data_IF_625218194506
#
_entry.id   IF_625218194506
#
_cell.length_a   1.000
_cell.length_b   1.000
_cell.length_c   1.000
_cell.angle_alpha   90.00
_cell.angle_beta   90.00
_cell.angle_gamma   90.00
#
_symmetry.space_group_name_H-M   'P 1'
#
loop_
_entity.id
_entity.type
_entity.pdbx_description
1 polymer ?
#
# COMPACT_ATOMS: atom_id res chain seq x y z
N UNK A 1 -17.57 16.61 0.69
CA UNK A 1 -17.05 15.41 1.29
C UNK A 1 -15.98 15.02 1.50
N UNK A 2 -15.15 14.43 2.41
CA UNK A 2 -13.58 14.00 2.39
C UNK A 2 -13.42 12.20 2.06
N UNK A 3 -13.04 12.03 1.02
CA UNK A 3 -13.40 10.72 0.27
C UNK A 3 -11.44 10.59 0.83
N UNK A 4 -11.77 8.85 1.71
CA UNK A 4 -10.57 8.07 1.70
C UNK A 4 -9.92 7.44 0.48
N UNK A 5 -8.87 7.82 0.17
CA UNK A 5 -8.05 7.27 -1.11
C UNK A 5 -6.79 6.18 -0.69
N UNK A 6 -7.28 4.91 0.20
CA UNK A 6 -6.95 3.91 0.75
C UNK A 6 -7.08 2.99 0.48
N UNK A 7 -6.92 1.88 -0.34
CA UNK A 7 -6.06 0.71 -0.66
C UNK A 7 -5.72 0.31 -1.83
N UNK A 8 -5.13 -0.24 -2.17
CA UNK A 8 -4.78 -0.94 -3.30
C UNK A 8 -5.03 -2.03 -3.00
N UNK A 9 -6.18 -3.25 -3.82
CA UNK A 9 -6.41 -4.59 -2.95
C UNK A 9 -6.17 -5.27 -4.58
N UNK A 10 -4.78 -5.68 -4.72
CA UNK A 10 -4.69 -7.42 -5.96
C UNK A 10 -5.91 -7.59 -6.28
N UNK A 11 -7.11 -7.79 -6.83
CA UNK A 11 -7.82 -8.85 -7.22
C UNK A 11 -7.82 -9.90 -7.82
N UNK A 12 -7.62 -11.11 -6.63
CA UNK A 12 -7.95 -12.39 -7.37
C UNK A 12 -9.13 -12.56 -7.70
N UNK A 13 -9.53 -13.75 -8.61
CA UNK A 13 -10.42 -13.61 -9.26
C UNK A 13 -11.70 -14.41 -8.36
N UNK A 14 -10.86 -15.23 -7.23
CA UNK A 14 -12.12 -15.64 -5.78
C UNK A 14 -12.25 -14.28 -5.17
N UNK A 15 -11.73 -13.44 -5.52
CA UNK A 15 -12.65 -11.93 -4.37
C UNK A 15 -13.65 -11.40 -5.44
N UNK A 16 -13.86 -11.63 -6.04
CA UNK A 16 -15.02 -11.07 -6.80
C UNK A 16 -16.24 -11.65 -6.66
N UNK A 17 -16.48 -12.43 -6.34
CA UNK A 17 -17.82 -12.96 -5.77
C UNK A 17 -18.16 -12.64 -4.70
N UNK A 18 -17.31 -12.67 -3.58
CA UNK A 18 -17.46 -12.14 -2.62
C UNK A 18 -17.53 -10.63 -2.43
N UNK A 19 -17.13 -9.98 -3.20
CA UNK A 19 -16.74 -8.29 -3.37
C UNK A 19 -18.33 -7.94 -4.02
N UNK A 20 -18.78 -8.70 -5.32
CA UNK A 20 -20.31 -8.58 -5.34
C UNK A 20 -20.82 -8.71 -4.54
N UNK A 21 -21.22 -10.00 -4.00
CA UNK A 21 -22.16 -10.09 -2.68
C UNK A 21 -22.31 -8.93 -1.37
N UNK A 22 -20.89 -8.44 -0.85
CA UNK A 22 -21.11 -7.46 0.11
C UNK A 22 -21.61 -6.08 -0.37
N UNK A 23 -20.87 -5.52 -1.79
CA UNK A 23 -21.72 -4.29 -2.47
C UNK A 23 -22.88 -4.66 -2.82
N UNK A 24 -23.86 -5.89 -2.94
CA UNK A 24 -24.87 -6.10 -3.41
C UNK A 24 -25.27 -5.59 -1.62
N UNK A 25 -24.97 -6.03 -0.53
CA UNK A 25 -25.50 -6.14 0.67
C UNK A 25 -25.36 -4.72 1.33
N UNK A 26 -24.48 -3.59 0.63
CA UNK A 26 -24.18 -2.37 1.08
C UNK A 26 -24.99 -1.35 -0.41
N UNK A 27 -26.04 -1.60 -1.17
CA UNK A 27 -27.01 -0.80 -2.05
C UNK A 27 -27.95 -0.68 -1.54
N UNK A 28 -28.76 -0.94 -0.64
CA UNK A 28 -30.13 -0.50 0.41
C UNK A 28 -29.54 0.96 1.34
N UNK A 29 -28.41 1.30 1.45
CA UNK A 29 -27.70 2.03 2.42
C UNK A 29 -26.89 2.97 1.21
N UNK A 30 -26.72 2.73 -0.03
CA UNK A 30 -26.73 3.87 -1.04
C UNK A 30 -26.85 4.56 -1.30
N UNK A 31 -27.53 5.83 -1.23
CA UNK A 31 -28.68 6.91 -1.50
C UNK A 31 -27.73 7.88 -2.48
N UNK A 32 -28.95 7.97 -3.90
CA UNK A 32 -28.38 9.15 -5.09
C UNK A 32 -29.19 10.30 -4.82
N UNK A 33 -29.29 11.57 -3.91
CA UNK A 33 -30.28 12.46 -3.98
C UNK A 33 -30.15 13.41 -4.89
N UNK A 34 -29.68 12.86 -6.15
CA UNK A 34 -29.50 14.05 -6.95
C UNK A 34 -28.10 14.56 -7.20
N UNK A 35 -26.73 13.63 -7.14
CA UNK A 35 -25.42 13.92 -6.93
C UNK A 35 -24.90 15.04 -7.85
N UNK A 36 -24.24 15.96 -7.41
CA UNK A 36 -23.45 16.52 -8.69
C UNK A 36 -22.61 15.42 -9.93
N UNK A 37 -22.48 15.91 -10.71
CA UNK A 37 -22.52 15.21 -12.14
C UNK A 37 -20.71 14.24 -11.70
N UNK A 38 -20.01 15.06 -11.38
CA UNK A 38 -18.41 14.37 -11.05
C UNK A 38 -18.87 13.56 -9.56
N UNK A 39 -19.40 13.60 -8.95
CA UNK A 39 -19.06 12.70 -7.66
C UNK A 39 -20.11 11.35 -8.59
N UNK A 40 -21.13 11.77 -9.19
CA UNK A 40 -21.67 10.50 -10.25
C UNK A 40 -20.65 9.69 -10.60
N UNK A 41 -19.47 10.51 -11.48
CA UNK A 41 -18.41 9.86 -12.49
C UNK A 41 -17.36 8.86 -11.29
N UNK A 42 -16.99 9.96 -10.07
CA UNK A 42 -16.31 9.27 -8.96
C UNK A 42 -16.66 7.89 -8.63
N UNK A 43 -18.10 8.03 -8.40
CA UNK A 43 -18.92 7.09 -7.56
C UNK A 43 -19.18 5.25 -8.81
N UNK A 44 -18.81 5.95 -10.20
CA UNK A 44 -18.30 4.88 -11.48
C UNK A 44 -17.59 4.49 -11.40
N UNK A 45 -15.82 5.22 -11.13
CA UNK A 45 -15.09 4.64 -11.33
C UNK A 45 -14.93 3.48 -9.72
N UNK A 46 -15.54 3.72 -8.75
CA UNK A 46 -15.52 3.39 -6.98
C UNK A 46 -16.29 1.62 -7.45
N UNK A 47 -17.33 1.67 -8.34
CA UNK A 47 -18.04 0.68 -8.48
C UNK A 47 -17.36 -0.42 -9.42
N UNK A 48 -16.56 0.01 -10.19
CA UNK A 48 -15.87 -0.58 -11.51
C UNK A 48 -14.77 -0.79 -10.38
N UNK A 49 -13.82 -0.13 -9.87
CA UNK A 49 -12.60 -0.65 -8.62
C UNK A 49 -13.43 -1.68 -8.13
N UNK A 50 -14.31 -2.07 -7.59
CA UNK A 50 -14.86 -2.48 -6.45
C UNK A 50 -15.28 -4.05 -7.36
N UNK A 51 -15.47 -4.15 -7.78
CA UNK A 51 -16.11 -5.59 -8.77
C UNK A 51 -16.13 -5.80 -10.59
N UNK A 52 -15.58 -4.73 -11.15
CA UNK A 52 -14.90 -4.99 -12.22
C UNK A 52 -16.32 -4.71 -13.29
N UNK A 53 -16.19 -5.00 -14.47
CA UNK A 53 -17.23 -4.95 -15.36
C UNK A 53 -18.62 -5.67 -14.69
N UNK A 54 -18.50 -6.83 -13.55
CA UNK A 54 -20.02 -7.01 -13.15
C UNK A 54 -20.54 -6.12 -12.54
N UNK A 55 -19.86 -5.02 -12.09
CA UNK A 55 -20.86 -3.66 -11.41
C UNK A 55 -21.78 -2.95 -12.18
N UNK A 56 -21.34 -2.83 -13.27
CA UNK A 56 -22.35 -2.13 -14.18
C UNK A 56 -23.96 -2.00 -13.83
N UNK A 57 -24.50 -3.20 -13.78
CA UNK A 57 -25.63 -3.57 -13.06
C UNK A 57 -26.50 -2.73 -12.01
N UNK A 58 -25.28 -3.05 -10.62
CA UNK A 58 -25.06 -2.44 -9.48
C UNK A 58 -25.20 -1.09 -9.23
N UNK A 59 -24.41 -0.60 -10.45
CA UNK A 59 -24.59 1.21 -11.18
C UNK A 59 -25.48 1.70 -11.18
N UNK A 60 -25.83 1.11 -12.65
CA UNK A 60 -27.38 1.22 -12.89
C UNK A 60 -28.42 1.21 -11.82
N UNK A 61 -28.61 0.30 -10.86
CA UNK A 61 -29.18 0.51 -9.87
C UNK A 61 -29.59 1.46 -8.63
N UNK A 62 -27.97 1.76 -8.67
CA UNK A 62 -27.77 3.12 -7.75
C UNK A 62 -28.01 4.35 -8.75
N UNK A 63 -27.88 4.28 -9.97
CA UNK A 63 -27.98 5.58 -10.72
C UNK A 63 -29.87 6.04 -10.48
N UNK A 64 -30.14 4.51 -10.74
CA UNK A 64 -31.92 5.24 -11.05
C UNK A 64 -32.48 5.46 -9.86
N UNK A 65 -31.46 5.34 -8.85
CA UNK A 65 -32.13 6.22 -7.67
C UNK A 65 -32.35 8.08 -7.60
N UNK A 66 -31.71 8.15 -8.90
CA UNK A 66 -31.80 10.00 -8.95
C UNK A 66 -32.84 10.28 -10.50
N UNK A 67 -33.38 11.28 -9.83
CA UNK A 67 -34.45 11.52 -11.05
C UNK A 67 -33.76 11.87 -12.35
N UNK A 68 -32.19 12.01 -12.74
CA UNK A 68 -31.43 12.33 -13.27
C UNK A 68 -31.33 11.13 -14.22
N UNK A 69 -31.69 10.14 -14.12
CA UNK A 69 -31.19 8.94 -14.40
C UNK A 69 -31.63 8.40 -16.32
N UNK A 70 -30.15 8.61 -17.25
CA UNK A 70 -30.78 8.31 -18.31
C UNK A 70 -29.81 7.35 -18.71
N UNK A 71 -30.29 6.07 -18.76
CA UNK A 71 -29.60 4.33 -19.28
C UNK A 71 -28.48 4.56 -20.01
N UNK A 72 -28.49 5.54 -21.40
CA UNK A 72 -27.72 5.56 -22.45
C UNK A 72 -26.20 6.42 -21.94
N UNK A 73 -26.29 7.29 -21.03
CA UNK A 73 -25.21 7.99 -20.78
C UNK A 73 -24.48 7.22 -19.09
N UNK A 74 -25.33 6.44 -18.81
CA UNK A 74 -24.64 5.62 -17.84
C UNK A 74 -24.06 4.85 -18.36
N UNK A 75 -24.54 3.60 -19.46
CA UNK A 75 -23.64 2.84 -20.27
C UNK A 75 -22.15 3.41 -20.96
N UNK A 76 -22.56 4.96 -21.69
CA UNK A 76 -20.88 5.83 -21.92
C UNK A 76 -20.26 5.85 -21.05
N UNK A 77 -20.81 5.93 -19.99
CA UNK A 77 -19.92 6.82 -18.47
C UNK A 77 -19.33 5.12 -18.28
N UNK A 78 -19.87 4.18 -17.83
CA UNK A 78 -19.23 2.90 -17.75
C UNK A 78 -18.38 2.49 -18.71
N UNK A 79 -18.35 2.87 -20.16
CA UNK A 79 -17.33 2.36 -21.28
C UNK A 79 -16.31 3.17 -20.99
N UNK A 80 -16.01 3.93 -20.82
CA UNK A 80 -15.26 5.57 -20.88
C UNK A 80 -14.40 4.87 -19.62
N UNK A 81 -14.44 4.33 -18.76
CA UNK A 81 -13.86 3.89 -17.73
C UNK A 81 -12.87 2.79 -17.77
N UNK A 82 -11.66 3.23 -18.02
CA UNK A 82 -10.53 1.80 -17.95
C UNK A 82 -10.20 1.36 -16.78
N UNK A 83 -8.75 0.36 -17.04
CA UNK A 83 -9.67 -0.40 -15.80
C UNK A 83 -8.10 -0.47 -15.01
N UNK A 84 -7.75 1.29 -15.09
CA UNK A 84 -7.18 2.00 -13.40
C UNK A 84 -8.01 2.92 -13.31
N UNK A 85 -8.76 2.89 -11.91
CA UNK A 85 -9.29 4.29 -11.67
C UNK A 85 -8.44 4.51 -10.18
N UNK A 86 -8.19 5.32 -9.61
CA UNK A 86 -7.52 5.92 -8.82
C UNK A 86 -8.34 6.04 -7.70
N UNK A 87 -9.56 5.20 -7.95
CA UNK A 87 -10.77 5.20 -6.28
C UNK A 87 -11.10 4.01 -6.29
N UNK A 88 -10.63 4.29 -5.17
CA UNK A 88 -10.65 2.55 -4.57
C UNK A 88 -12.56 2.02 -3.91
N UNK A 89 -12.81 0.64 -3.67
CA UNK A 89 -14.14 0.14 -3.57
C UNK A 89 -14.37 0.93 -1.87
N UNK A 90 -13.29 1.05 -0.98
CA UNK A 90 -13.91 1.86 0.04
C UNK A 90 -14.54 2.60 0.14
N UNK A 91 -14.52 4.38 -0.46
CA UNK A 91 -15.65 4.70 -0.75
C UNK A 91 -17.24 4.35 -0.75
N UNK A 92 -17.35 3.33 -1.54
CA UNK A 92 -18.72 3.14 -1.66
C UNK A 92 -18.96 2.41 -0.28
N UNK A 93 -18.37 1.74 0.73
CA UNK A 93 -18.61 1.31 1.82
C UNK A 93 -18.96 2.05 2.80
N UNK A 94 -17.89 3.08 2.89
CA UNK A 94 -18.01 4.71 3.75
C UNK A 94 -19.02 4.97 3.63
N UNK A 95 -19.70 5.25 2.25
CA UNK A 95 -21.24 5.83 2.30
C UNK A 95 -22.17 5.13 2.45
N UNK A 96 -21.70 3.98 2.23
CA UNK A 96 -23.12 2.85 2.89
C UNK A 96 -23.13 3.18 4.64
N UNK A 97 -22.19 2.99 5.09
CA UNK A 97 -21.77 3.23 6.43
C UNK A 97 -22.40 4.22 7.18
N UNK A 98 -22.06 5.87 6.18
CA UNK A 98 -23.31 6.64 6.71
C UNK A 98 -24.71 6.49 6.14
N UNK A 99 -24.67 5.69 5.44
CA UNK A 99 -26.33 5.47 5.10
C UNK A 99 -26.90 4.41 6.21
N UNK A 100 -25.94 4.46 7.12
CA UNK A 100 -26.36 3.45 8.40
C UNK A 100 -25.96 1.73 8.11
N UNK A 101 -25.45 1.64 6.98
CA UNK A 101 -24.86 0.14 7.00
C UNK A 101 -24.02 -0.51 8.16
N UNK A 102 -23.74 -1.39 8.97
CA UNK A 102 -23.23 -2.31 9.88
C UNK A 102 -22.13 -3.40 9.09
N UNK A 103 -21.06 -2.54 8.62
CA UNK A 103 -20.09 -3.22 7.96
C UNK A 103 -19.61 -4.34 8.78
N UNK A 104 -19.64 -4.58 10.26
CA UNK A 104 -19.41 -6.00 11.53
C UNK A 104 -20.37 -6.93 11.03
N UNK A 105 -21.50 -6.33 10.30
CA UNK A 105 -22.40 -7.63 10.21
C UNK A 105 -21.85 -8.41 9.09
N UNK A 106 -21.78 -7.70 7.91
CA UNK A 106 -20.54 -8.82 7.51
C UNK A 106 -19.72 -9.63 7.57
N UNK A 107 -19.19 -9.39 8.56
CA UNK A 107 -17.86 -10.45 8.73
C UNK A 107 -18.99 -11.17 9.58
N UNK A 108 -19.60 -11.39 10.34
CA UNK A 108 -20.16 -12.64 10.80
C UNK A 108 -20.78 -13.69 10.10
N UNK A 109 -21.16 -13.12 8.65
CA UNK A 109 -21.67 -14.32 7.65
C UNK A 109 -20.65 -15.40 7.70
N UNK A 110 -21.24 -16.58 7.46
CA UNK A 110 -20.39 -17.71 7.61
C UNK A 110 -20.07 -17.69 5.36
N UNK A 111 -19.14 -17.67 5.47
CA UNK A 111 -18.56 -18.07 4.21
C UNK A 111 -19.80 -18.79 3.41
N UNK A 112 -19.69 -19.03 1.89
CA UNK A 112 -20.46 -20.16 0.95
C UNK A 112 -19.60 -22.08 1.22
N UNK A 113 -19.32 -22.15 2.22
CA UNK A 113 -19.09 -23.06 3.10
C UNK A 113 -19.47 -23.91 3.90
N UNK A 114 -19.86 -23.11 4.36
CA UNK A 114 -20.87 -23.43 5.52
C UNK A 114 -22.45 -23.88 5.41
N UNK A 115 -22.56 -23.97 3.94
CA UNK A 115 -23.74 -24.03 3.85
C UNK A 115 -24.37 -25.77 3.45
N UNK A 116 -23.34 -26.64 3.32
CA UNK A 116 -23.07 -27.77 3.06
C UNK A 116 -23.12 -28.81 4.23
N UNK A 117 -24.37 -28.81 4.92
CA UNK A 117 -24.86 -29.89 6.08
C UNK A 117 -24.40 -31.45 5.51
N UNK A 118 -24.51 -31.87 6.34
CA UNK A 118 -23.73 -33.07 6.74
C UNK A 118 -24.04 -34.88 5.66
N UNK A 119 -23.17 -35.50 5.27
CA UNK A 119 -23.28 -36.95 5.21
C UNK A 119 -21.77 -37.26 5.90
N UNK A 120 -22.23 -37.87 6.69
CA UNK A 120 -21.26 -38.96 7.77
C UNK A 120 -21.19 -39.87 6.76
N UNK A 121 -19.22 -39.75 6.98
CA UNK A 121 -18.68 -40.70 6.42
C UNK A 121 -18.04 -41.96 7.28
N UNK A 122 -18.24 -43.23 7.09
CA UNK A 122 -17.87 -44.08 7.97
C UNK A 122 -16.52 -44.14 8.26
N UNK A 123 -15.95 -44.39 9.89
CA UNK A 123 -14.66 -44.41 10.22
C UNK A 123 -14.70 -45.77 10.01
N UNK A 124 -13.66 -46.52 9.39
CA UNK A 124 -12.77 -47.27 9.18
C UNK A 124 -11.44 -47.17 9.51
N UNK A 125 -10.48 -48.08 10.52
CA UNK A 125 -9.14 -47.87 10.97
C UNK A 125 -8.01 -48.58 9.37
N UNK A 126 -7.42 -47.98 8.76
CA UNK A 126 -7.08 -48.84 8.03
C UNK A 126 -5.56 -48.54 8.12
N UNK A 127 -4.61 -49.56 8.38
CA UNK A 127 -3.44 -49.17 8.85
C UNK A 127 -2.35 -48.37 7.40
N UNK A 128 -1.47 -47.63 7.86
CA UNK A 128 -0.95 -46.70 7.28
C UNK A 128 0.37 -47.78 5.89
N UNK A 129 0.03 -47.98 5.10
CA UNK A 129 0.87 -47.84 3.65
C UNK A 129 2.22 -47.22 4.63
N UNK A 130 3.36 -48.43 4.40
CA UNK A 130 4.70 -48.37 4.03
C UNK A 130 5.64 -47.19 3.51
N UNK A 131 5.79 -45.56 3.74
CA UNK A 131 6.29 -44.91 3.22
C UNK A 131 7.25 -45.02 1.97
N UNK A 132 7.12 -44.96 0.90
CA UNK A 132 7.67 -44.80 -0.02
C UNK A 132 8.89 -44.13 0.07
N UNK A 133 10.47 -44.80 -0.49
CA UNK A 133 11.27 -44.06 -0.32
C UNK A 133 11.52 -42.81 -1.37
N UNK A 134 12.06 -42.31 -0.29
CA UNK A 134 12.15 -40.67 -0.85
C UNK A 134 12.65 -40.47 -2.34
N UNK A 135 12.28 -39.87 -3.18
CA UNK A 135 13.37 -39.42 -4.31
C UNK A 135 14.55 -38.50 -3.98
N UNK A 136 15.75 -39.41 -4.24
CA UNK A 136 17.10 -38.41 -4.48
C UNK A 136 16.70 -36.97 -4.75
N UNK A 137 16.72 -35.66 -4.22
CA UNK A 137 17.29 -34.57 -4.73
C UNK A 137 17.62 -34.16 -6.48
N UNK A 138 17.40 -33.70 -7.00
CA UNK A 138 18.15 -33.20 -8.47
C UNK A 138 19.37 -31.77 -7.40
N UNK A 139 20.55 -32.22 -7.65
CA UNK A 139 21.24 -30.66 -7.65
C UNK A 139 21.12 -30.05 -8.91
N UNK A 140 20.08 -29.29 -8.52
CA UNK A 140 19.76 -28.11 -9.52
C UNK A 140 19.89 -26.87 -8.78
N UNK A 141 20.46 -25.84 -9.48
CA UNK A 141 20.78 -24.62 -8.75
C UNK A 141 19.63 -24.16 -8.10
N UNK A 142 19.41 -24.11 -6.74
CA UNK A 142 18.18 -23.67 -5.83
C UNK A 142 17.81 -21.90 -6.64
N UNK A 143 16.97 -22.47 -7.80
CA UNK A 143 16.03 -20.95 -8.26
C UNK A 143 14.73 -20.28 -6.96
N UNK A 144 14.82 -20.66 -5.96
CA UNK A 144 13.99 -20.44 -4.59
C UNK A 144 12.84 -20.68 -4.92
N UNK A 145 12.30 -21.88 -5.78
CA UNK A 145 11.15 -22.47 -5.89
C UNK A 145 10.81 -23.62 -4.82
N UNK A 146 9.51 -23.76 -4.43
CA UNK A 146 9.64 -25.27 -3.68
C UNK A 146 8.27 -25.34 -3.81
N UNK A 147 7.77 -26.50 -3.88
CA UNK A 147 6.51 -27.29 -3.79
C UNK A 147 5.64 -27.00 -2.32
N UNK A 148 4.11 -26.81 -2.68
CA UNK A 148 3.33 -26.77 -1.47
C UNK A 148 3.45 -27.75 -0.11
N UNK A 149 3.83 -28.89 -1.11
CA UNK A 149 3.77 -29.96 0.32
C UNK A 149 5.31 -29.74 1.37
N UNK A 150 5.93 -29.07 0.92
CA UNK A 150 7.46 -28.63 1.00
C UNK A 150 7.43 -27.45 2.28
N UNK A 151 6.38 -26.90 2.57
CA UNK A 151 5.63 -26.08 3.86
C UNK A 151 5.82 -26.51 4.79
N UNK A 152 7.07 -27.27 5.43
CA UNK A 152 6.73 -27.70 6.74
C UNK A 152 8.08 -27.25 7.68
N UNK A 153 6.98 -26.68 9.19
CA UNK A 153 7.77 -26.51 10.19
C UNK A 153 7.64 -24.63 10.54
N UNK A 154 8.05 -24.33 11.64
CA UNK A 154 7.51 -22.93 11.96
C UNK A 154 8.20 -21.92 10.97
N UNK A 155 7.15 -21.14 10.31
CA UNK A 155 7.38 -19.89 9.38
C UNK A 155 8.12 -18.93 10.25
N UNK A 156 8.72 -18.24 10.17
CA UNK A 156 9.33 -17.14 11.37
C UNK A 156 8.16 -15.59 11.00
N UNK A 157 7.71 -15.06 11.85
CA UNK A 157 7.19 -14.26 11.85
C UNK A 157 7.69 -12.96 11.15
N UNK A 158 6.49 -12.60 10.35
CA UNK A 158 7.16 -11.31 9.35
C UNK A 158 7.72 -10.34 10.19
N UNK A 159 8.58 -9.51 9.95
CA UNK A 159 9.00 -8.60 10.51
C UNK A 159 8.82 -7.08 10.23
N UNK A 160 8.01 -6.16 11.10
CA UNK A 160 7.51 -4.78 10.77
C UNK A 160 8.53 -3.53 11.17
N UNK A 161 8.33 -2.72 10.05
CA UNK A 161 8.83 -1.40 10.86
C UNK A 161 7.78 -0.64 11.37
N UNK A 162 7.01 -0.62 11.47
CA UNK A 162 5.71 -0.17 11.71
C UNK A 162 4.90 -1.19 11.92
N UNK A 163 4.29 -1.54 13.09
CA UNK A 163 3.50 -2.66 13.15
C UNK A 163 2.14 -2.85 12.61
N UNK A 164 1.81 -4.09 11.72
CA UNK A 164 0.70 -4.24 10.98
C UNK A 164 0.45 -3.25 10.18
N UNK A 165 1.15 -2.83 9.39
CA UNK A 165 1.15 -1.40 8.73
C UNK A 165 2.11 -1.99 7.71
N UNK A 166 3.80 -1.36 8.34
CA UNK A 166 4.77 -1.56 7.44
C UNK A 166 5.72 -2.88 7.78
N UNK A 167 5.69 -3.61 6.92
CA UNK A 167 6.42 -4.71 6.66
C UNK A 167 8.17 -4.06 6.25
N UNK A 168 9.06 -4.81 7.30
CA UNK A 168 10.39 -4.80 6.92
C UNK A 168 11.14 -5.18 5.49
N UNK A 169 11.94 -4.98 4.98
CA UNK A 169 12.49 -4.97 3.84
C UNK A 169 11.68 -5.24 2.08
N UNK A 170 11.02 -3.97 2.58
CA UNK A 170 9.84 -3.35 1.70
C UNK A 170 9.93 -1.90 1.12
N UNK A 171 9.45 -1.61 0.01
CA UNK A 171 9.66 -0.30 -0.47
C UNK A 171 8.13 0.08 0.00
N UNK A 172 7.77 1.39 0.60
CA UNK A 172 6.34 1.76 0.50
C UNK A 172 6.25 3.10 0.01
N UNK A 173 4.85 4.09 0.26
CA UNK A 173 5.01 5.12 -0.52
C UNK A 173 3.83 5.82 0.53
N UNK A 174 3.87 7.31 0.32
CA UNK A 174 2.91 8.11 1.06
C UNK A 174 2.53 8.83 0.14
N UNK A 175 1.42 9.26 -0.52
CA UNK A 175 0.57 10.01 -0.79
C UNK A 175 -0.48 10.38 -0.54
N UNK A 176 -0.12 12.11 -1.14
CA UNK A 176 -1.51 13.47 -0.54
C UNK A 176 -0.85 14.55 -1.26
N UNK A 177 -2.13 15.27 -1.70
CA UNK A 177 -1.91 16.69 -2.08
C UNK A 177 -1.08 17.67 -1.32
N UNK A 178 -0.35 18.39 -2.18
CA UNK A 178 0.71 19.13 -1.43
C UNK A 178 0.35 19.90 -0.17
N UNK A 179 1.44 20.21 0.82
CA UNK A 179 0.90 20.93 1.88
C UNK A 179 0.18 20.68 2.64
N UNK A 180 -0.51 19.25 2.82
CA UNK A 180 -0.60 18.59 3.57
C UNK A 180 -0.07 18.13 4.69
N UNK A 181 1.31 18.15 4.43
CA UNK A 181 2.48 17.97 5.62
C UNK A 181 2.86 16.76 5.86
N UNK A 182 2.98 15.68 4.81
CA UNK A 182 3.92 14.46 4.39
C UNK A 182 4.91 14.63 4.90
N UNK A 183 5.76 15.40 4.91
CA UNK A 183 7.14 15.51 4.90
C UNK A 183 7.52 15.69 6.47
N UNK A 184 6.57 16.39 7.23
CA UNK A 184 6.27 16.48 8.72
C UNK A 184 5.86 15.77 9.27
N UNK A 185 5.54 14.58 8.43
CA UNK A 185 4.69 13.12 9.36
C UNK A 185 5.85 12.41 9.00
N UNK A 186 6.73 11.96 8.19
CA UNK A 186 7.65 11.32 7.37
C UNK A 186 8.80 11.54 8.79
N UNK A 187 9.20 12.96 8.87
CA UNK A 187 10.22 13.31 9.88
C UNK A 187 9.62 13.02 11.26
N UNK A 188 8.28 13.17 11.26
CA UNK A 188 8.31 12.22 12.90
C UNK A 188 8.60 10.72 12.77
N UNK A 189 7.62 10.31 11.51
CA UNK A 189 8.14 8.49 11.79
C UNK A 189 9.81 8.50 11.45
N UNK A 190 10.69 8.66 11.15
CA UNK A 190 11.64 8.70 11.32
C UNK A 190 12.60 9.11 12.57
N UNK A 191 11.87 9.82 13.38
CA UNK A 191 12.34 9.56 15.13
C UNK A 191 11.79 8.76 15.48
N UNK A 192 10.51 8.57 15.26
CA UNK A 192 9.96 7.41 16.23
C UNK A 192 10.61 5.95 15.62
N UNK A 193 11.14 5.72 14.61
CA UNK A 193 12.02 4.82 13.91
C UNK A 193 13.24 4.41 14.60
N UNK A 194 13.65 5.50 14.41
CA UNK A 194 15.64 6.07 14.94
C UNK A 194 15.31 5.54 17.03
N UNK A 195 14.53 6.07 17.50
CA UNK A 195 14.67 5.72 18.80
C UNK A 195 13.86 4.46 19.31
N UNK A 196 12.72 4.01 18.29
CA UNK A 196 12.40 2.88 18.44
C UNK A 196 11.06 3.11 19.58
N UNK A 197 10.49 4.13 19.53
CA UNK A 197 9.40 5.22 20.11
C UNK A 197 8.06 4.51 19.28
N UNK A 198 6.53 4.85 19.69
CA UNK A 198 5.31 4.29 19.31
C UNK A 198 5.49 5.57 18.08
N UNK A 199 5.00 5.33 17.13
CA UNK A 199 4.47 6.52 16.03
C UNK A 199 3.07 6.06 15.67
N UNK A 200 1.97 7.35 16.09
CA UNK A 200 1.16 7.50 15.93
C UNK A 200 0.21 6.58 17.13
N UNK A 201 0.43 5.87 18.23
CA UNK A 201 0.52 5.10 18.81
C UNK A 201 0.69 3.05 18.94
N UNK A 202 0.91 2.86 17.58
CA UNK A 202 1.60 2.17 16.71
C UNK A 202 3.55 1.41 17.16
N UNK A 203 3.49 0.32 17.75
CA UNK A 203 5.17 0.32 17.55
C UNK A 203 5.84 0.25 16.51
N UNK A 204 7.23 0.73 16.46
CA UNK A 204 8.27 0.55 15.63
C UNK A 204 9.43 -0.11 15.52
N UNK A 205 10.29 -0.64 15.06
CA UNK A 205 11.49 -1.26 14.82
C UNK A 205 12.21 -0.08 15.02
N UNK A 206 13.25 -0.39 16.15
CA UNK A 206 14.56 0.27 15.93
C UNK A 206 15.65 0.32 14.76
N UNK A 207 16.00 1.22 14.47
CA UNK A 207 17.12 1.06 13.52
C UNK A 207 17.00 2.12 12.92
N UNK A 208 18.96 2.04 12.46
CA UNK A 208 19.55 3.34 11.67
C UNK A 208 18.28 4.00 10.24
N UNK A 209 18.48 5.43 10.22
CA UNK A 209 17.45 5.97 9.38
C UNK A 209 18.48 7.22 8.87
N UNK A 210 18.14 6.90 7.20
CA UNK A 210 18.54 8.17 6.36
C UNK A 210 17.43 8.68 5.91
N UNK A 211 17.44 10.35 6.06
CA UNK A 211 16.16 10.70 5.53
C UNK A 211 16.57 12.15 4.79
N UNK A 212 16.29 11.99 3.48
CA UNK A 212 16.83 12.64 1.97
C UNK A 212 16.00 13.66 1.39
N UNK A 213 15.71 15.18 2.00
CA UNK A 213 14.59 16.01 1.97
C UNK A 213 15.02 17.02 0.73
N UNK A 214 14.54 16.88 -0.39
CA UNK A 214 14.97 17.48 -1.41
C UNK A 214 13.99 19.06 -1.57
N UNK A 215 12.83 19.21 -1.02
CA UNK A 215 11.98 20.18 -1.05
C UNK A 215 12.28 21.32 0.23
N UNK A 216 13.01 20.84 0.96
CA UNK A 216 13.02 21.54 2.07
C UNK A 216 14.65 22.17 2.74
N UNK A 217 14.98 23.55 2.78
CA UNK A 217 16.25 24.05 3.18
C UNK A 217 16.63 23.72 4.64
N UNK A 218 17.98 23.47 4.96
CA UNK A 218 18.56 23.20 5.96
C UNK A 218 17.80 23.74 7.42
N UNK A 219 17.69 24.88 7.08
CA UNK A 219 16.82 25.55 8.52
C UNK A 219 15.64 25.63 8.76
N UNK A 220 14.58 24.96 7.61
CA UNK A 220 13.12 24.57 7.92
C UNK A 220 13.27 23.00 8.73
N UNK A 221 14.57 22.21 7.98
CA UNK A 221 14.62 20.98 8.34
C UNK A 221 14.88 21.09 10.18
N UNK A 222 15.64 21.79 10.36
CA UNK A 222 16.26 22.12 11.44
C UNK A 222 15.12 22.27 12.56
N UNK A 223 14.42 23.71 12.26
CA UNK A 223 12.81 24.16 12.81
C UNK A 223 12.04 23.26 13.69
N UNK A 224 12.28 22.34 12.32
CA UNK A 224 10.75 21.24 12.31
C UNK A 224 11.59 20.29 12.71
N UNK A 225 12.63 20.14 13.54
CA UNK A 225 13.46 19.03 14.46
C UNK A 225 13.57 19.19 15.80
N UNK A 226 13.54 20.70 15.44
CA UNK A 226 13.05 21.45 17.48
C UNK A 226 11.88 21.01 17.60
N UNK A 227 10.92 21.26 16.82
CA UNK A 227 9.91 21.28 17.20
C UNK A 227 9.34 20.16 17.55
N UNK A 228 9.81 18.16 16.56
CA UNK A 228 9.36 17.44 17.38
C UNK A 228 10.44 17.18 18.63
N UNK A 229 11.32 17.79 18.68
CA UNK A 229 12.04 17.12 19.83
C UNK A 229 11.12 17.73 21.31
N UNK A 230 11.11 19.21 21.10
CA UNK A 230 10.45 19.55 22.17
C UNK A 230 8.77 18.73 22.34
N UNK A 231 8.36 18.40 21.04
CA UNK A 231 7.15 17.63 21.90
C UNK A 231 7.26 16.07 22.39
N UNK A 232 8.47 15.98 22.03
CA UNK A 232 9.10 14.21 22.88
C UNK A 232 9.22 14.79 24.15
N UNK A 233 9.82 15.79 24.89
CA UNK A 233 10.16 16.16 26.51
C UNK A 233 11.36 16.09 25.84
N UNK A 234 12.39 16.43 24.94
CA UNK A 234 13.65 16.56 24.66
C UNK A 234 14.01 17.84 24.62
N UNK A 235 14.10 18.73 25.64
CA UNK A 235 14.52 20.32 25.53
C UNK A 235 16.25 20.53 25.30
N UNK A 236 16.95 19.84 25.11
CA UNK A 236 18.57 20.09 25.49
C UNK A 236 18.39 20.02 23.41
N UNK A 237 19.09 20.69 23.04
CA UNK A 237 20.50 20.90 21.81
C UNK A 237 21.19 19.66 21.54
N UNK A 238 21.12 18.75 21.08
CA UNK A 238 21.47 17.67 20.94
C UNK A 238 21.03 16.22 21.61
N UNK A 239 19.79 16.21 21.90
CA UNK A 239 19.45 14.92 22.59
C UNK A 239 18.49 14.40 21.12
N UNK A 240 18.33 14.48 19.96
CA UNK A 240 18.21 13.69 19.01
C UNK A 240 18.32 12.46 18.80
N UNK A 241 17.92 11.19 18.36
CA UNK A 241 18.84 10.05 18.13
C UNK A 241 19.65 10.02 17.10
N UNK A 242 20.80 9.92 17.99
CA UNK A 242 22.52 10.01 17.17
C UNK A 242 22.28 8.97 15.64
N UNK A 243 21.53 7.99 15.78
CA UNK A 243 21.41 7.31 14.80
C UNK A 243 20.07 7.42 13.23
N UNK A 244 19.39 8.99 13.66
CA UNK A 244 18.95 9.55 12.58
C UNK A 244 19.36 10.94 12.12
N UNK A 245 19.90 10.45 10.86
CA UNK A 245 20.64 11.45 9.58
C UNK A 245 19.54 11.92 8.67
N UNK A 246 19.13 13.35 9.12
CA UNK A 246 18.43 14.16 8.11
C UNK A 246 19.65 14.91 7.14
N UNK A 247 18.56 15.28 5.82
CA UNK A 247 20.07 15.22 4.94
C UNK A 247 19.41 16.42 3.49
N UNK A 248 19.17 17.48 4.28
CA UNK A 248 18.67 18.18 3.01
C UNK A 248 19.69 18.40 1.95
N UNK A 249 18.28 18.86 0.62
CA UNK A 249 19.31 18.77 -0.78
C UNK A 249 19.08 19.09 -1.64
N UNK A 250 18.04 20.58 -1.25
CA UNK A 250 17.37 21.24 -1.93
C UNK A 250 18.44 22.05 -2.75
N UNK A 251 17.74 21.92 -4.03
CA UNK A 251 19.06 22.82 -5.37
C UNK A 251 20.01 21.76 -5.91
N UNK A 252 20.14 20.42 -5.00
CA UNK A 252 21.50 19.57 -5.60
C UNK A 252 20.82 18.85 -7.09
N UNK A 253 21.42 18.20 -7.63
CA UNK A 253 21.03 17.04 -8.11
C UNK A 253 20.72 15.59 -7.69
N UNK A 254 19.51 15.41 -7.23
CA UNK A 254 19.00 14.18 -6.97
C UNK A 254 18.40 12.85 -7.77
N UNK A 255 18.67 13.12 -9.20
CA UNK A 255 18.41 11.89 -9.79
C UNK A 255 19.13 10.59 -9.45
N UNK A 256 18.35 9.62 -9.00
CA UNK A 256 18.96 8.37 -9.03
C UNK A 256 18.89 7.32 -10.08
N UNK A 257 17.73 7.60 -11.13
CA UNK A 257 17.97 7.50 -12.44
C UNK A 257 17.41 7.94 -13.20
N UNK A 258 18.34 7.75 -14.89
CA UNK A 258 18.05 8.07 -15.94
C UNK A 258 17.50 7.19 -17.10
N UNK A 259 17.00 7.61 -18.39
CA UNK A 259 16.71 6.49 -19.35
C UNK A 259 17.11 7.73 -20.46
N UNK A 260 18.67 7.73 -20.96
CA UNK A 260 19.10 8.69 -22.16
C UNK A 260 19.06 8.09 -23.04
N UNK A 261 18.62 6.37 -23.00
CA UNK A 261 18.30 5.73 -24.66
C UNK A 261 16.76 4.86 -24.42
N UNK A 262 16.36 5.32 -25.83
CA UNK A 262 15.09 4.57 -24.99
C UNK A 262 14.81 2.56 -24.76
N UNK A 263 14.32 3.01 -23.65
CA UNK A 263 14.15 1.56 -22.70
C UNK A 263 15.47 1.07 -21.83
N UNK A 264 16.51 1.63 -22.30
CA UNK A 264 17.51 1.33 -20.76
C UNK A 264 17.77 2.33 -19.63
N UNK A 265 17.50 1.95 -18.63
CA UNK A 265 17.70 2.93 -17.36
C UNK A 265 19.72 2.61 -17.75
N UNK A 266 19.71 3.69 -16.64
CA UNK A 266 21.31 3.92 -16.28
C UNK A 266 21.47 4.72 -14.88
N UNK A 267 22.26 4.39 -13.70
CA UNK A 267 22.19 5.23 -12.45
C UNK A 267 22.71 6.64 -13.04
N UNK A 268 21.79 7.46 -11.87
CA UNK A 268 21.93 8.65 -12.03
C UNK A 268 22.65 9.43 -11.28
N UNK A 269 23.35 10.80 -11.01
CA UNK A 269 24.73 11.08 -10.53
C UNK A 269 24.78 11.10 -9.12
N UNK A 270 23.49 10.83 -8.70
CA UNK A 270 23.06 10.93 -7.41
C UNK A 270 23.32 8.98 -6.66
N UNK A 271 23.35 8.58 -7.47
CA UNK A 271 22.82 7.25 -6.97
C UNK A 271 23.63 6.51 -5.90
N UNK A 272 25.27 6.32 -6.40
CA UNK A 272 26.18 6.00 -6.21
C UNK A 272 26.86 6.50 -4.70
N UNK A 273 25.86 8.28 -4.19
CA UNK A 273 26.48 9.09 -3.66
C UNK A 273 24.80 8.43 -2.43
N UNK A 274 24.21 8.43 -2.70
CA UNK A 274 23.35 7.74 -1.53
C UNK A 274 23.69 6.83 -1.45
N UNK A 275 23.79 5.63 -2.13
CA UNK A 275 25.10 4.05 -1.42
C UNK A 275 25.35 3.87 -0.47
N UNK A 276 26.69 5.55 -0.93
CA UNK A 276 27.33 5.25 -0.10
C UNK A 276 27.26 6.06 1.27
N UNK A 277 26.03 7.09 1.45
CA UNK A 277 25.47 7.39 2.73
C UNK A 277 25.04 6.75 3.23
N UNK A 278 23.94 5.87 2.39
CA UNK A 278 23.31 5.24 3.39
C UNK A 278 24.34 3.89 4.25
N UNK A 279 25.34 3.09 3.43
CA UNK A 279 26.00 2.39 4.04
C UNK A 279 26.92 3.33 5.21
N UNK A 280 27.12 4.48 5.00
CA UNK A 280 27.96 4.91 6.51
C UNK A 280 26.52 5.03 7.53
N UNK A 281 25.54 5.18 7.29
CA UNK A 281 24.42 5.57 8.31
C UNK A 281 23.94 4.67 8.89
N UNK A 282 24.31 3.54 7.68
CA UNK A 282 23.69 1.98 8.82
C UNK A 282 24.47 1.70 9.48
N UNK A 283 25.69 1.22 9.11
CA UNK A 283 26.86 1.28 9.79
C UNK A 283 27.07 -0.64 10.40
N UNK A 284 27.01 -0.78 11.32
CA UNK A 284 27.09 -2.35 11.56
C UNK A 284 25.71 -2.70 11.87
N UNK A 285 24.46 -2.31 11.29
CA UNK A 285 23.06 -2.75 11.55
C UNK A 285 22.91 -3.62 10.72
N UNK A 286 21.94 -4.84 10.79
CA UNK A 286 21.39 -5.98 9.91
C UNK A 286 20.84 -4.46 8.85
N UNK A 287 19.80 -3.95 8.91
CA UNK A 287 18.59 -3.31 8.60
C UNK A 287 18.82 -1.77 8.10
N UNK A 288 17.87 -0.66 7.94
CA UNK A 288 18.09 0.51 8.43
C UNK A 288 16.97 1.23 7.15
N UNK A 289 15.59 2.04 7.38
CA UNK A 289 15.43 3.36 6.60
C UNK A 289 15.69 4.13 6.46
N UNK A 290 15.46 3.78 4.77
CA UNK A 290 15.64 5.61 4.01
C UNK A 290 14.30 5.90 3.65
N UNK A 291 14.59 7.23 4.30
CA UNK A 291 12.79 7.96 3.30
C UNK A 291 13.44 8.76 2.14
N UNK A 292 12.70 8.72 0.99
CA UNK A 292 13.00 9.84 -0.24
C UNK A 292 11.68 10.52 -0.21
N UNK A 293 11.99 12.12 0.22
CA UNK A 293 11.19 12.66 -0.17
C UNK A 293 11.46 14.38 -0.70
N UNK A 294 10.99 14.45 -1.84
CA UNK A 294 10.03 14.16 -2.55
C UNK A 294 10.16 12.63 -3.47
N UNK A 295 10.05 11.40 -3.79
CA UNK A 295 10.03 10.19 -4.63
C UNK A 295 10.87 10.87 -6.18
N UNK A 296 9.69 12.11 -6.58
CA UNK A 296 9.31 12.84 -7.56
C UNK A 296 10.97 13.46 -8.16
N UNK A 297 11.84 14.19 -7.25
CA UNK A 297 12.98 14.43 -7.65
C UNK A 297 13.94 14.11 -7.73
N UNK A 298 13.71 12.31 -7.62
CA UNK A 298 14.86 11.07 -7.77
C UNK A 298 14.66 10.55 -8.99
N UNK A 299 13.35 10.60 -9.48
CA UNK A 299 13.22 9.83 -11.05
C UNK A 299 13.22 10.81 -12.28
N UNK A 300 13.98 10.32 -13.27
CA UNK A 300 14.36 11.11 -14.14
C UNK A 300 13.84 10.42 -15.54
N UNK A 301 12.94 9.63 -14.95
CA UNK A 301 12.05 9.11 -16.10
C UNK A 301 10.83 9.87 -16.46
N UNK A 302 9.95 9.18 -17.11
CA UNK A 302 8.42 9.39 -17.76
C UNK A 302 7.68 8.68 -16.90
N UNK A 303 7.08 8.96 -15.48
CA UNK A 303 6.15 8.50 -14.36
C UNK A 303 4.85 7.94 -15.37
N UNK A 304 4.23 8.67 -16.73
CA UNK A 304 3.90 7.58 -17.44
C UNK A 304 4.29 6.75 -18.44
N UNK A 305 5.36 6.11 -18.25
CA UNK A 305 5.81 4.95 -19.01
C UNK A 305 6.26 3.78 -17.29
N UNK A 306 4.80 2.88 -17.60
CA UNK A 306 5.09 2.01 -16.12
C UNK A 306 6.28 0.63 -16.29
N UNK A 307 6.78 0.98 -17.32
CA UNK A 307 8.17 0.12 -16.90
C UNK A 307 9.21 0.58 -16.00
N UNK A 308 9.41 2.18 -16.54
CA UNK A 308 10.94 3.14 -15.82
C UNK A 308 10.25 3.26 -14.57
N UNK A 309 8.74 3.35 -14.12
CA UNK A 309 8.51 3.34 -12.92
C UNK A 309 8.69 2.41 -12.10
N UNK A 310 8.40 1.61 -12.65
CA UNK A 310 8.81 -0.34 -11.89
C UNK A 310 10.02 -0.53 -11.93
N UNK A 311 11.08 0.01 -12.41
CA UNK A 311 12.20 -0.37 -12.80
C UNK A 311 12.73 0.45 -11.22
N UNK A 312 12.41 1.82 -11.56
CA UNK A 312 12.78 2.71 -10.48
C UNK A 312 12.38 2.05 -8.83
N UNK A 313 11.20 1.48 -8.87
CA UNK A 313 10.39 0.52 -7.33
C UNK A 313 11.24 -0.35 -7.36
N UNK A 314 11.78 -1.33 -8.30
CA UNK A 314 12.29 -2.69 -8.06
C UNK A 314 14.26 -2.89 -7.96
N UNK A 315 14.83 -1.66 -8.42
CA UNK A 315 16.27 -1.32 -8.85
C UNK A 315 16.53 -0.68 -8.09
N UNK A 316 16.36 0.28 -7.76
CA UNK A 316 17.36 1.43 -7.46
C UNK A 316 16.61 2.07 -6.13
N UNK A 317 15.30 1.73 -5.69
CA UNK A 317 14.40 1.23 -4.03
C UNK A 317 14.70 0.34 -3.50
#
# INVERSE_FOLDING_TARGET
LPFDTGSNYDFQESDTATSVAKLTAAMPYLDNPSLHYDDWVRLAHAFKAAVGDSGLALFHEFSQKSDKYEHDETERLWASIGSVSKIGAGSLFHLAAEGGWDISSWDRHPGPSELSGGDEFPSTPETPPTAPTAPTAPTGANDGSFTAARVVGPIPPREWVLDGWWPSRTVGMLFGAGGVGKTLLMQQFANAVASGEKFLGIDTMQMPVLSVMCEDDADEVKRRQLNINAARGVDDFGSGPDNLVLWPRVGADNVLVTWPNAGKDEPGAFYETLCAKATEVRGDADEMLVILDPAADMFGGNENVRREVNTFVKTYL
#
